data_IF_437146139041
#
_entry.id   IF_437146139041
#
_cell.length_a   1.000
_cell.length_b   1.000
_cell.length_c   1.000
_cell.angle_alpha   90.00
_cell.angle_beta   90.00
_cell.angle_gamma   90.00
#
_symmetry.space_group_name_H-M   'P 1'
#
loop_
_entity.id
_entity.type
_entity.pdbx_description
1 polymer ?
#
# COMPACT_ATOMS: atom_id res chain seq x y z
N UNK A 1 -22.21 -5.02 -6.73
CA UNK A 1 -21.27 -4.66 -7.83
C UNK A 1 -20.28 -4.15 -7.22
N UNK A 2 -18.99 -5.15 -7.17
CA UNK A 2 -18.20 -4.82 -6.74
C UNK A 2 -17.21 -3.40 -7.67
N UNK A 3 -16.57 -2.47 -6.87
CA UNK A 3 -16.07 -1.46 -7.49
C UNK A 3 -14.51 -2.08 -7.98
N UNK A 4 -14.42 -1.41 -9.45
CA UNK A 4 -12.97 -1.24 -9.96
C UNK A 4 -11.77 -0.93 -9.55
N UNK A 5 -10.54 -1.10 -8.86
CA UNK A 5 -9.50 -0.46 -8.83
C UNK A 5 -9.07 0.26 -10.29
N UNK A 6 -8.43 0.79 -10.30
CA UNK A 6 -7.40 1.73 -11.40
C UNK A 6 -6.53 0.24 -11.65
N UNK A 7 -5.98 -0.06 -12.88
CA UNK A 7 -5.05 -1.27 -12.98
C UNK A 7 -3.92 -0.78 -12.76
N UNK A 8 -3.08 0.42 -12.38
CA UNK A 8 -1.79 0.23 -11.27
C UNK A 8 -2.20 -0.21 -10.03
N UNK A 9 -3.36 -0.05 -9.43
CA UNK A 9 -3.01 -0.18 -7.88
C UNK A 9 -4.02 -1.68 -7.74
N UNK A 10 -4.82 -2.38 -8.72
CA UNK A 10 -4.85 -3.66 -8.46
C UNK A 10 -3.80 -4.40 -8.44
N UNK A 11 -2.97 -3.78 -9.96
CA UNK A 11 -1.75 -4.48 -10.47
C UNK A 11 -1.05 -4.58 -9.04
N UNK A 12 -1.09 -3.60 -8.17
CA UNK A 12 0.53 -3.30 -7.06
C UNK A 12 -0.14 -4.65 -6.16
N UNK A 13 -1.85 -4.40 -6.12
CA UNK A 13 -1.98 -5.28 -4.73
C UNK A 13 -1.95 -6.67 -5.37
N UNK A 14 -2.18 -7.12 -6.52
CA UNK A 14 -2.20 -8.75 -6.91
C UNK A 14 -0.43 -9.35 -7.02
N UNK A 15 0.36 -8.59 -7.59
CA UNK A 15 1.74 -8.66 -7.55
C UNK A 15 2.33 -8.89 -6.03
N UNK A 16 1.93 -7.59 -4.84
CA UNK A 16 2.65 -7.56 -4.06
C UNK A 16 2.28 -9.00 -2.73
N UNK A 17 0.89 -9.52 -2.96
CA UNK A 17 0.37 -10.66 -2.61
C UNK A 17 0.74 -11.94 -3.10
N UNK A 18 1.55 -11.69 -4.66
CA UNK A 18 2.19 -12.96 -5.27
C UNK A 18 3.47 -13.26 -5.03
N UNK A 19 3.81 -11.86 -3.94
CA UNK A 19 5.54 -11.66 -3.37
C UNK A 19 6.49 -11.15 -4.99
N UNK A 20 5.94 -11.10 -5.95
CA UNK A 20 6.28 -10.28 -7.30
C UNK A 20 6.83 -9.70 -7.65
N UNK A 21 8.28 -9.24 -6.79
CA UNK A 21 9.07 -7.78 -6.77
C UNK A 21 8.46 -7.35 -8.31
N UNK A 22 8.72 -8.22 -9.49
CA UNK A 22 9.28 -7.47 -10.61
C UNK A 22 7.94 -6.80 -11.07
N UNK A 23 7.01 -7.49 -10.60
CA UNK A 23 5.74 -7.05 -11.29
C UNK A 23 5.36 -6.10 -10.38
N UNK A 24 5.52 -6.09 -9.36
CA UNK A 24 5.38 -4.74 -8.41
C UNK A 24 5.66 -3.45 -9.02
N UNK A 25 7.48 -3.57 -9.36
CA UNK A 25 7.91 -2.43 -9.71
C UNK A 25 7.37 -2.08 -10.84
N UNK A 26 6.89 -3.09 -11.84
CA UNK A 26 6.53 -2.83 -13.57
C UNK A 26 4.91 -1.47 -12.97
N UNK A 27 4.67 -1.37 -12.29
CA UNK A 27 3.20 -0.27 -12.22
C UNK A 27 3.72 0.98 -12.03
N UNK A 28 5.12 1.44 -10.80
CA UNK A 28 5.72 2.67 -10.69
C UNK A 28 5.97 3.33 -12.04
N UNK A 29 6.10 4.28 -11.70
CA UNK A 29 6.54 5.77 -12.61
C UNK A 29 8.49 5.63 -12.18
N UNK A 30 8.79 6.16 -13.17
CA UNK A 30 10.19 5.94 -13.08
C UNK A 30 10.93 6.85 -11.60
N UNK A 31 9.63 7.92 -11.46
CA UNK A 31 10.18 9.11 -10.22
C UNK A 31 8.82 8.67 -9.38
N UNK A 32 8.90 7.97 -9.26
CA UNK A 32 7.87 7.79 -8.05
C UNK A 32 8.07 7.86 -6.63
N UNK A 33 7.38 7.88 -5.90
CA UNK A 33 7.45 8.20 -4.21
C UNK A 33 6.65 7.28 -3.52
N UNK A 34 7.63 6.31 -2.64
CA UNK A 34 7.38 5.59 -1.76
C UNK A 34 7.10 6.03 -0.46
N UNK A 35 6.26 6.34 0.66
CA UNK A 35 6.48 6.61 2.14
C UNK A 35 5.13 5.82 2.71
N UNK A 36 6.19 5.24 3.32
CA UNK A 36 5.45 3.96 4.65
C UNK A 36 6.77 4.11 5.74
N UNK A 37 6.34 5.73 7.14
CA UNK A 37 7.25 5.79 7.61
C UNK A 37 8.44 6.90 7.17
N UNK A 38 8.65 6.28 6.35
CA UNK A 38 10.04 7.21 5.69
C UNK A 38 9.86 6.94 3.89
N UNK A 39 10.62 8.40 3.25
CA UNK A 39 10.22 8.44 2.13
C UNK A 39 11.01 7.49 1.30
N UNK A 40 10.83 6.79 0.34
CA UNK A 40 11.69 5.98 -1.00
C UNK A 40 11.17 6.69 -2.00
N UNK A 41 12.84 7.18 -2.68
CA UNK A 41 12.29 8.08 -4.52
C UNK A 41 12.81 6.81 -4.90
N UNK A 42 12.20 6.68 -6.03
CA UNK A 42 12.54 6.53 -7.82
C UNK A 42 12.37 4.69 -7.31
N UNK A 43 12.29 4.34 -8.85
CA UNK A 43 12.57 2.68 -8.61
C UNK A 43 13.28 1.87 -7.76
N UNK A 44 14.64 2.53 -7.62
CA UNK A 44 15.69 1.45 -7.14
C UNK A 44 15.31 2.09 -5.57
N UNK A 45 15.43 2.46 -4.81
CA UNK A 45 14.91 2.77 -3.81
C UNK A 45 13.30 2.12 -3.12
N UNK A 46 12.42 1.89 -3.94
CA UNK A 46 11.60 1.58 -3.95
C UNK A 46 11.74 0.04 -3.83
N UNK A 47 12.23 -0.61 -4.73
CA UNK A 47 12.37 -2.06 -4.97
C UNK A 47 13.71 -2.44 -3.51
N UNK A 48 14.31 -1.52 -2.98
CA UNK A 48 14.54 -1.96 -1.83
C UNK A 48 14.31 -1.93 -0.52
N UNK A 49 13.11 -0.81 -0.37
CA UNK A 49 11.91 -1.00 0.57
C UNK A 49 10.90 -2.37 0.28
N UNK A 50 10.30 -2.38 -0.77
CA UNK A 50 9.65 -3.76 -1.05
C UNK A 50 10.51 -4.78 -0.58
N UNK A 51 11.65 -5.38 -1.35
CA UNK A 51 12.24 -6.66 -0.79
C UNK A 51 12.16 -6.62 0.26
N UNK A 52 12.27 -5.47 0.72
CA UNK A 52 13.29 -6.03 2.49
C UNK A 52 11.54 -5.97 3.42
N UNK A 53 10.73 -4.80 3.58
CA UNK A 53 9.53 -4.69 4.12
C UNK A 53 8.29 -5.46 3.69
N UNK A 54 8.46 -5.79 2.37
CA UNK A 54 6.60 -6.44 2.11
C UNK A 54 7.18 -7.87 1.85
N UNK A 55 8.08 -8.06 0.35
CA UNK A 55 8.31 -9.54 0.22
C UNK A 55 9.13 -10.36 1.32
N UNK A 56 9.94 -9.13 2.24
CA UNK A 56 10.94 -9.88 2.82
C UNK A 56 9.71 -10.35 4.45
N UNK A 57 9.10 -9.68 4.88
CA UNK A 57 7.91 -10.20 5.65
C UNK A 57 6.76 -11.12 5.22
N UNK A 58 7.02 -11.28 3.79
CA UNK A 58 5.26 -11.75 3.36
C UNK A 58 4.11 -11.14 3.18
N UNK A 59 4.33 -9.82 3.29
CA UNK A 59 2.82 -8.97 3.74
C UNK A 59 1.66 -9.00 2.40
N UNK A 60 0.39 -9.22 3.20
CA UNK A 60 -0.53 -9.55 1.97
C UNK A 60 -1.62 -8.62 2.53
N UNK A 61 -1.75 -8.21 1.87
CA UNK A 61 -3.16 -7.04 1.90
C UNK A 61 -4.27 -7.40 1.24
N UNK A 62 -5.19 -7.08 1.59
CA UNK A 62 -6.86 -7.20 1.25
C UNK A 62 -7.82 -6.37 1.49
N UNK A 63 -8.23 -5.63 0.57
CA UNK A 63 -9.13 -4.09 0.25
C UNK A 63 -9.93 -4.48 1.21
N UNK A 64 -10.66 -3.73 2.21
CA UNK A 64 -11.87 -3.66 2.72
C UNK A 64 -12.75 -2.57 2.26
N UNK A 65 -12.25 -1.24 1.73
CA UNK A 65 -12.96 -0.26 1.22
C UNK A 65 -12.17 0.41 0.54
N UNK A 66 -12.83 1.31 -0.65
CA UNK A 66 -11.90 1.44 -1.58
C UNK A 66 -12.47 3.18 -2.02
N UNK A 67 -12.15 3.79 -2.28
CA UNK A 67 -12.56 5.44 -2.94
C UNK A 67 -11.64 5.70 -4.44
N UNK A 68 -12.13 6.51 -5.19
CA UNK A 68 -11.51 6.94 -6.13
C UNK A 68 -11.78 8.25 -6.52
N UNK A 69 -10.64 9.37 -6.67
CA UNK A 69 -11.55 11.02 -7.24
C UNK A 69 -10.05 11.22 -7.91
N UNK A 70 -10.50 11.77 -9.01
CA UNK A 70 -9.52 11.98 -10.65
C UNK A 70 -8.29 11.79 -9.67
N UNK A 71 -7.85 10.07 -10.41
CA UNK A 71 -6.46 9.82 -10.23
C UNK A 71 -5.85 9.46 -8.56
N UNK A 72 -6.85 9.65 -7.73
CA UNK A 72 -6.42 9.79 -6.27
C UNK A 72 -6.86 8.54 -5.82
N UNK A 73 -6.42 7.42 -5.34
CA UNK A 73 -7.17 6.32 -4.67
C UNK A 73 -6.95 5.75 -3.13
N UNK A 74 -7.84 5.82 -2.40
CA UNK A 74 -7.55 5.62 -1.59
C UNK A 74 -8.28 3.87 -1.10
N UNK A 75 -7.39 2.82 -0.35
CA UNK A 75 -7.71 1.96 -0.26
C UNK A 75 -7.63 1.26 1.89
N UNK A 76 -8.86 1.01 2.14
CA UNK A 76 -8.33 0.61 3.19
C UNK A 76 -8.23 -0.62 3.20
N UNK A 77 -7.38 -1.76 4.55
CA UNK A 77 -7.01 -2.84 3.72
C UNK A 77 -6.52 -3.57 5.14
N UNK A 78 -7.41 -4.76 4.94
CA UNK A 78 -6.42 -5.54 6.29
C UNK A 78 -5.33 -6.44 5.86
N UNK A 79 -4.00 -5.97 6.78
CA UNK A 79 -2.72 -6.10 6.49
C UNK A 79 -2.07 -7.24 7.12
N UNK A 80 -1.79 -8.78 7.03
CA UNK A 80 -0.96 -9.49 7.47
C UNK A 80 0.41 -10.23 6.98
N UNK A 81 0.86 -11.09 7.80
CA UNK A 81 2.69 -10.53 7.28
C UNK A 81 3.21 -11.37 8.32
N UNK A 82 4.69 -11.87 8.04
CA UNK A 82 5.56 -12.29 9.20
C UNK A 82 6.60 -11.29 10.00
N UNK A 83 5.85 -10.09 10.04
CA UNK A 83 6.30 -8.97 10.57
C UNK A 83 6.12 -9.20 12.40
N UNK A 84 6.71 -8.76 13.22
CA UNK A 84 6.24 -8.37 14.66
C UNK A 84 4.88 -8.12 14.72
N UNK A 85 4.57 -8.69 15.39
CA UNK A 85 3.13 -8.22 15.72
C UNK A 85 2.76 -7.97 17.07
N UNK A 86 4.04 -7.70 17.97
CA UNK A 86 4.04 -7.18 20.01
C UNK A 86 3.16 -6.13 19.65
N UNK A 87 2.92 -5.19 19.03
CA UNK A 87 3.15 -3.86 19.50
C UNK A 87 1.70 -3.47 17.96
N UNK A 88 1.18 -4.08 17.57
CA UNK A 88 0.59 -4.22 16.31
C UNK A 88 -1.02 -4.36 16.64
N UNK A 89 -2.10 -3.89 16.20
CA UNK A 89 -3.53 -3.70 16.17
C UNK A 89 -3.80 -5.33 15.64
N UNK A 90 -4.54 -5.80 16.20
CA UNK A 90 -5.38 -7.31 15.70
C UNK A 90 -6.80 -7.31 15.23
N UNK A 91 -7.41 -6.86 13.76
CA UNK A 91 -6.59 -6.75 12.83
C UNK A 91 -5.74 -5.55 12.83
N UNK A 92 -4.34 -5.75 11.96
CA UNK A 92 -3.78 -4.62 11.71
C UNK A 92 -4.56 -3.67 10.11
N UNK A 93 -5.00 -2.52 9.96
CA UNK A 93 -5.64 -2.02 8.87
C UNK A 93 -4.32 -0.92 8.26
N UNK A 94 -4.71 -0.90 7.17
CA UNK A 94 -3.35 0.23 6.84
C UNK A 94 -4.27 0.86 5.93
N UNK A 95 -4.02 2.46 5.96
CA UNK A 95 -5.09 2.87 4.50
C UNK A 95 -3.65 3.10 3.57
N UNK A 96 -3.76 2.81 2.67
CA UNK A 96 -3.12 3.40 1.27
C UNK A 96 -3.71 4.45 0.67
N UNK A 97 -2.68 5.50 0.09
CA UNK A 97 -3.46 6.33 -0.86
C UNK A 97 -2.44 6.46 -2.15
N UNK A 98 -3.16 6.07 -3.18
CA UNK A 98 -2.55 5.54 -4.30
C UNK A 98 -2.05 7.20 -5.46
N UNK A 99 -1.84 8.27 -5.67
CA UNK A 99 -1.68 8.76 -7.06
C UNK A 99 -1.56 8.37 -8.25
N UNK A 100 -2.45 7.96 -9.13
CA UNK A 100 -2.00 7.07 -10.57
C UNK A 100 -1.91 8.57 -11.37
N UNK A 101 -0.99 8.23 -12.85
CA UNK A 101 -0.96 9.28 -13.62
C UNK A 101 -0.37 8.19 -14.97
N UNK A 102 -1.29 8.54 -16.03
CA UNK A 102 -0.72 7.52 -17.39
C UNK A 102 -0.34 6.10 -16.85
N UNK A 103 -1.25 5.60 -16.25
CA UNK A 103 -1.41 4.04 -15.79
C UNK A 103 -0.23 3.69 -15.13
N UNK A 104 0.29 4.23 -14.68
CA UNK A 104 1.55 4.02 -13.18
C UNK A 104 1.22 5.08 -12.00
N UNK A 105 1.87 4.24 -10.97
CA UNK A 105 1.92 4.64 -9.79
C UNK A 105 2.75 5.91 -9.28
N UNK A 106 2.62 7.02 -9.33
CA UNK A 106 3.63 8.05 -9.01
C UNK A 106 3.75 8.66 -7.90
N UNK A 107 2.65 8.40 -6.83
CA UNK A 107 2.59 8.56 -5.42
C UNK A 107 2.21 7.57 -4.60
N UNK A 108 2.61 6.48 -3.72
CA UNK A 108 2.00 5.91 -2.36
C UNK A 108 2.76 5.89 -1.33
N UNK A 109 1.61 6.34 0.03
CA UNK A 109 1.25 6.97 1.12
C UNK A 109 0.62 5.80 1.87
N UNK A 110 0.91 4.95 2.85
CA UNK A 110 0.81 4.44 3.42
C UNK A 110 0.52 4.54 4.75
N UNK A 111 -0.73 4.89 5.69
CA UNK A 111 -0.34 4.91 6.75
C UNK A 111 -1.15 3.94 7.64
N UNK A 112 -0.65 3.78 8.77
CA UNK A 112 -1.35 2.81 9.73
C UNK A 112 -2.70 3.48 10.09
N UNK A 113 -3.71 2.90 10.57
CA UNK A 113 -4.81 3.20 11.13
C UNK A 113 -4.60 3.08 12.72
N UNK A 114 -4.73 4.18 13.63
CA UNK A 114 -4.76 4.21 14.55
C UNK A 114 -6.31 4.54 15.43
N UNK A 115 -6.37 3.83 16.20
CA UNK A 115 -7.70 3.75 17.12
C UNK A 115 -7.42 4.97 17.40
N UNK A 116 -9.09 5.74 17.79
CA UNK A 116 -9.35 6.96 17.89
C UNK A 116 -9.49 6.36 19.41
N UNK A 117 -8.64 7.33 20.40
CA UNK A 117 -9.19 7.63 21.92
C UNK A 117 -10.28 7.84 22.23
N UNK A 118 -10.79 7.48 23.28
CA UNK A 118 -12.23 7.25 23.52
C UNK A 118 -12.53 8.75 24.35
N UNK A 119 -11.26 9.62 24.74
CA UNK A 119 -11.23 11.52 24.88
C UNK A 119 -11.92 11.92 23.32
N UNK A 120 -11.20 11.53 22.72
CA UNK A 120 -11.54 12.00 21.40
C UNK A 120 -12.64 11.76 20.31
N UNK A 121 -13.71 10.73 20.83
CA UNK A 121 -14.84 10.25 20.21
C UNK A 121 -16.03 10.96 20.51
N UNK A 122 -15.97 12.14 20.47
CA UNK A 122 -17.57 12.78 20.98
C UNK A 122 -17.91 13.84 20.14
#
# INVERSE_FOLDING_TARGET
MSSTLPAPVQGYIDASNGFDGDAVIAWFAGDALVNDRREFWGKDAIRAWLDREIIGDKVTTTPTATAEHYGEVIVHAVTDGEYDKTRLPDPLVLTYYFTVRGHRIVQLIIIRNQPTPAWAQH
#
